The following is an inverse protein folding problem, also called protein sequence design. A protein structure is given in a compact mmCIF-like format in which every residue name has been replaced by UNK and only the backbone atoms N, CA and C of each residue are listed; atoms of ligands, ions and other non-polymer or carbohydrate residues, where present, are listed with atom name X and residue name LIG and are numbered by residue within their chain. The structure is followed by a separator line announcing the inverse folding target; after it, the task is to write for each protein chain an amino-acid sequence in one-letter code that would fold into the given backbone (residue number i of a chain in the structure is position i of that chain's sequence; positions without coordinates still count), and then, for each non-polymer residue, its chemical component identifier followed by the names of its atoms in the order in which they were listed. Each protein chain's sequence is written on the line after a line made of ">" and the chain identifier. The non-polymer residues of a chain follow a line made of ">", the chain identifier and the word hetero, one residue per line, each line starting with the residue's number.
data_IF_930721038976
#
_entry.id   IF_930721038976
#
_cell.length_a   1.000
_cell.length_b   1.000
_cell.length_c   1.000
_cell.angle_alpha   90.00
_cell.angle_beta   90.00
_cell.angle_gamma   90.00
#
_symmetry.space_group_name_H-M   'P 1'
#
loop_
_entity.id
_entity.type
_entity.pdbx_description
1 polymer ?
#
# COMPACT_ATOMS: atom_id res chain seq x y z
N UNK A 1 -10.77 9.57 4.75
CA UNK A 1 -9.96 8.27 4.12
C UNK A 1 -9.02 7.99 5.22
N UNK A 2 -8.20 8.87 5.92
CA UNK A 2 -6.79 7.97 6.91
C UNK A 2 -8.12 7.85 8.41
N UNK A 3 -8.84 8.86 8.84
CA UNK A 3 -9.31 7.69 10.12
C UNK A 3 -10.40 6.49 9.36
N UNK A 4 -10.83 6.46 8.49
CA UNK A 4 -11.38 5.34 7.98
C UNK A 4 -10.50 4.11 7.92
N UNK A 5 -9.57 3.88 7.96
CA UNK A 5 -8.48 3.28 7.20
C UNK A 5 -7.72 2.72 9.14
N UNK A 6 -7.77 3.35 10.05
CA UNK A 6 -6.86 3.08 11.29
C UNK A 6 -7.59 2.37 11.91
N UNK A 7 -7.33 0.63 12.20
CA UNK A 7 -8.64 0.12 12.78
C UNK A 7 -8.21 0.50 14.73
N UNK A 8 -9.23 1.40 15.08
CA UNK A 8 -9.25 2.17 16.06
C UNK A 8 -9.78 0.93 17.31
N UNK A 9 -10.72 0.46 16.95
CA UNK A 9 -10.90 -0.97 17.97
C UNK A 9 -10.12 -1.78 17.92
N UNK A 10 -9.15 -2.49 17.11
CA UNK A 10 -8.08 -3.21 16.82
C UNK A 10 -6.95 -2.42 17.73
N UNK A 11 -6.77 -1.28 17.68
CA UNK A 11 -5.32 -0.48 18.57
C UNK A 11 -5.49 -0.98 19.87
N UNK A 12 -6.96 -0.49 20.07
CA UNK A 12 -7.27 -0.44 21.73
C UNK A 12 -8.77 -1.08 21.75
N UNK A 13 -9.44 -1.85 22.04
CA UNK A 13 -10.45 -2.74 22.82
C UNK A 13 -11.85 -1.75 23.14
N UNK A 14 -10.95 -0.63 24.00
CA UNK A 14 -11.75 0.46 24.99
C UNK A 14 -12.30 1.77 23.72
N UNK A 15 -11.11 1.83 22.55
CA UNK A 15 -11.82 2.86 21.67
C UNK A 15 -13.01 2.57 20.55
N UNK A 16 -13.92 2.23 21.00
CA UNK A 16 -15.24 2.08 20.33
C UNK A 16 -16.13 3.30 19.88
N UNK A 17 -15.10 4.27 19.86
CA UNK A 17 -15.94 5.78 20.01
C UNK A 17 -16.90 5.81 18.08
N UNK A 18 -16.14 5.17 17.09
CA UNK A 18 -16.38 5.41 15.50
C UNK A 18 -17.43 3.93 15.75
N UNK A 19 -17.25 3.08 16.87
CA UNK A 19 -18.52 1.49 16.28
C UNK A 19 -19.70 2.15 17.11
N UNK A 20 -19.64 2.94 17.83
CA UNK A 20 -20.83 3.36 18.98
C UNK A 20 -21.45 4.31 17.65
N UNK A 21 -20.75 5.38 17.53
CA UNK A 21 -21.14 6.98 16.75
C UNK A 21 -21.87 6.08 15.48
N UNK A 22 -21.30 5.16 14.64
CA UNK A 22 -22.25 5.01 13.40
C UNK A 22 -23.41 3.99 13.85
N UNK A 23 -23.43 3.33 15.04
CA UNK A 23 -24.78 2.42 15.39
C UNK A 23 -25.45 3.52 15.70
N UNK A 24 -25.60 4.90 16.43
CA UNK A 24 -26.02 5.51 16.79
C UNK A 24 -26.59 6.33 15.64
N UNK A 25 -26.10 6.41 14.84
CA UNK A 25 -26.30 7.58 13.64
C UNK A 25 -27.28 7.08 12.71
N UNK A 26 -26.93 5.20 12.24
CA UNK A 26 -27.69 4.47 11.67
C UNK A 26 -28.81 4.41 12.47
N UNK A 27 -28.74 4.26 13.77
CA UNK A 27 -30.71 3.60 14.13
C UNK A 27 -31.60 4.98 14.23
N UNK A 28 -31.29 6.31 13.64
CA UNK A 28 -32.17 7.42 13.52
C UNK A 28 -32.95 7.00 12.11
N UNK A 29 -34.21 6.75 12.47
CA UNK A 29 -34.92 6.34 11.66
C UNK A 29 -35.03 6.94 9.84
N UNK A 30 -34.80 8.48 9.85
CA UNK A 30 -34.83 8.93 8.67
C UNK A 30 -33.19 8.87 7.69
N UNK A 31 -32.23 8.56 8.78
CA UNK A 31 -30.76 8.88 8.56
C UNK A 31 -30.06 7.16 7.93
N UNK A 32 -30.92 6.83 8.80
CA UNK A 32 -30.73 4.81 8.49
C UNK A 32 -30.44 4.38 7.03
N UNK A 33 -32.26 5.09 7.00
CA UNK A 33 -32.72 4.59 5.64
C UNK A 33 -31.58 5.43 4.69
N UNK A 34 -31.52 6.60 4.67
CA UNK A 34 -30.90 7.00 3.65
C UNK A 34 -29.21 6.62 3.53
N UNK A 35 -28.68 6.27 4.56
CA UNK A 35 -27.12 6.09 4.48
C UNK A 35 -27.11 4.53 4.40
N UNK A 36 -28.11 3.74 5.02
CA UNK A 36 -27.79 2.70 4.86
C UNK A 36 -27.79 1.84 6.12
N UNK A 37 -28.22 0.46 6.60
CA UNK A 37 -28.46 0.03 7.95
C UNK A 37 -26.97 -0.65 7.97
N UNK A 38 -26.27 -1.11 6.72
CA UNK A 38 -24.92 -1.79 6.85
C UNK A 38 -23.63 -0.55 6.45
N UNK A 39 -23.75 0.58 7.48
CA UNK A 39 -22.60 1.86 7.20
C UNK A 39 -21.14 0.77 7.80
N UNK A 40 -20.22 0.92 7.02
CA UNK A 40 -18.95 0.47 7.54
C UNK A 40 -18.69 1.83 8.68
N UNK A 41 -18.37 0.96 10.41
CA UNK A 41 -17.69 2.22 11.11
C UNK A 41 -16.19 2.50 10.67
N UNK A 42 -15.84 4.13 10.88
CA UNK A 42 -14.61 4.42 10.77
C UNK A 42 -13.15 3.77 11.34
N UNK A 43 -12.70 2.91 10.54
CA UNK A 43 -11.58 1.82 11.00
C UNK A 43 -11.71 0.42 10.37
N UNK A 44 -12.99 0.21 9.49
CA UNK A 44 -13.31 -1.13 8.97
C UNK A 44 -13.42 -0.94 7.36
N UNK A 45 -12.98 0.50 7.10
CA UNK A 45 -13.47 0.71 5.68
C UNK A 45 -12.03 0.61 4.63
N UNK A 46 -12.95 -0.51 3.58
CA UNK A 46 -11.79 -1.18 2.87
C UNK A 46 -12.15 -0.66 1.34
N UNK A 47 -12.22 -0.96 0.11
CA UNK A 47 -12.28 -1.02 -1.52
C UNK A 47 -13.71 -0.28 -1.14
N UNK A 48 -14.76 -0.73 -0.99
CA UNK A 48 -16.25 0.01 -1.27
C UNK A 48 -16.11 1.39 -0.37
N UNK A 49 -16.09 1.56 0.76
CA UNK A 49 -15.83 3.01 1.08
C UNK A 49 -15.43 4.10 0.75
N UNK A 50 -13.75 3.35 0.78
CA UNK A 50 -13.26 4.43 -0.42
C UNK A 50 -13.36 4.80 -1.72
N UNK A 51 -13.89 3.89 -2.44
CA UNK A 51 -14.53 4.06 -3.57
C UNK A 51 -15.95 5.29 -3.59
N UNK A 52 -16.27 4.73 -2.77
CA UNK A 52 -17.65 5.90 -2.42
C UNK A 52 -17.24 7.11 -1.69
N UNK A 53 -16.18 7.11 -1.30
CA UNK A 53 -15.53 8.67 -0.89
C UNK A 53 -14.93 8.82 -1.81
N UNK A 54 -14.20 8.96 -2.47
CA UNK A 54 -13.53 9.63 -4.17
C UNK A 54 -14.42 9.31 -4.92
N UNK A 55 -15.39 8.90 -5.16
CA UNK A 55 -17.00 9.24 -6.07
C UNK A 55 -17.53 10.61 -5.60
N UNK A 56 -17.47 10.49 -3.94
CA UNK A 56 -18.38 11.93 -3.51
C UNK A 56 -17.54 12.70 -3.85
N UNK A 57 -16.77 12.57 -3.45
CA UNK A 57 -15.53 14.27 -3.29
C UNK A 57 -15.40 14.35 -4.93
N UNK A 58 -15.40 13.44 -6.11
CA UNK A 58 -15.70 14.04 -7.18
C UNK A 58 -16.63 14.99 -7.81
N UNK A 59 -17.95 14.70 -7.17
CA UNK A 59 -18.93 15.42 -7.47
C UNK A 59 -19.11 16.27 -6.05
N UNK A 60 -18.49 16.62 -5.49
CA UNK A 60 -18.20 17.95 -4.56
C UNK A 60 -17.15 18.78 -5.33
N UNK A 61 -16.65 18.15 -6.13
CA UNK A 61 -15.51 18.83 -6.84
C UNK A 61 -16.00 19.86 -7.90
N UNK A 62 -16.91 18.79 -8.38
CA UNK A 62 -17.89 19.31 -9.38
C UNK A 62 -18.56 20.81 -8.75
N UNK A 63 -19.27 20.82 -7.89
CA UNK A 63 -20.37 21.40 -6.82
C UNK A 63 -19.80 22.74 -6.81
N UNK A 64 -18.07 22.60 -6.17
CA UNK A 64 -17.30 23.52 -5.71
C UNK A 64 -16.91 24.68 -6.90
N UNK A 65 -16.57 23.99 -7.93
CA UNK A 65 -15.87 24.52 -8.92
C UNK A 65 -17.05 25.49 -10.34
N UNK A 66 -18.58 24.67 -9.46
CA UNK A 66 -19.75 25.30 -10.48
C UNK A 66 -19.37 24.82 -11.88
N UNK A 67 -18.79 23.60 -12.30
CA UNK A 67 -18.69 22.70 -13.37
C UNK A 67 -19.59 22.15 -14.10
N UNK A 68 -20.00 22.44 -15.58
CA UNK A 68 -21.12 21.98 -15.87
C UNK A 68 -20.91 20.22 -16.14
N UNK A 69 -22.68 19.93 -16.12
CA UNK A 69 -22.21 17.96 -16.18
C UNK A 69 -21.72 17.46 -17.30
N UNK A 70 -21.19 18.16 -18.26
CA UNK A 70 -20.57 17.55 -19.79
C UNK A 70 -19.20 17.79 -19.32
N UNK A 71 -18.81 19.00 -18.83
CA UNK A 71 -17.60 18.63 -18.39
C UNK A 71 -17.00 17.83 -17.47
N UNK A 72 -17.28 18.14 -16.37
CA UNK A 72 -17.26 16.94 -15.35
C UNK A 72 -17.19 15.13 -15.91
N UNK A 73 -18.42 14.85 -17.03
CA UNK A 73 -18.12 13.73 -17.24
C UNK A 73 -17.09 13.39 -18.24
N UNK A 74 -16.54 14.89 -18.59
CA UNK A 74 -15.34 14.44 -19.39
C UNK A 74 -14.37 14.32 -18.70
N UNK A 75 -14.24 15.08 -18.13
CA UNK A 75 -13.30 14.51 -16.90
C UNK A 75 -12.92 13.70 -16.39
N UNK A 76 -13.95 13.16 -15.47
CA UNK A 76 -14.20 12.05 -14.91
C UNK A 76 -13.73 10.71 -15.91
N UNK A 77 -14.37 10.47 -17.09
CA UNK A 77 -14.21 9.88 -18.27
C UNK A 77 -12.95 9.62 -18.63
N UNK A 78 -11.74 11.21 -18.55
CA UNK A 78 -10.46 11.14 -18.87
C UNK A 78 -9.67 10.20 -17.75
N UNK A 79 -10.10 10.64 -16.54
CA UNK A 79 -9.03 10.23 -15.47
C UNK A 79 -9.46 8.74 -14.92
N UNK A 80 -10.61 8.41 -15.36
CA UNK A 80 -11.15 6.92 -15.13
C UNK A 80 -9.74 6.35 -16.34
N UNK A 81 -9.71 6.58 -17.69
CA UNK A 81 -8.92 6.35 -18.94
C UNK A 81 -7.24 5.92 -18.12
N UNK A 82 -6.68 7.08 -18.04
CA UNK A 82 -5.43 7.02 -17.34
C UNK A 82 -5.04 5.82 -15.97
N UNK A 83 -6.25 5.39 -15.51
CA UNK A 83 -5.72 4.41 -14.74
C UNK A 83 -5.96 3.02 -14.97
N UNK A 84 -6.65 2.71 -16.71
CA UNK A 84 -7.16 1.62 -17.43
C UNK A 84 -6.11 0.85 -17.70
N UNK A 85 -4.60 0.83 -17.55
CA UNK A 85 -3.33 0.63 -17.88
C UNK A 85 -3.05 -0.17 -16.51
N UNK A 86 -3.38 0.69 -15.67
CA UNK A 86 -2.43 -0.02 -13.99
C UNK A 86 -3.82 -1.41 -13.88
N UNK A 87 -4.98 -0.89 -14.04
CA UNK A 87 -6.24 -1.84 -13.79
C UNK A 87 -5.95 -3.28 -14.84
N UNK A 88 -5.56 -3.21 -15.99
CA UNK A 88 -5.43 -4.18 -16.42
C UNK A 88 -4.17 -4.87 -15.86
N UNK A 89 -3.22 -4.29 -15.62
CA UNK A 89 -1.69 -5.03 -15.26
C UNK A 89 -1.99 -5.82 -13.58
N UNK A 90 -2.84 -5.11 -12.59
CA UNK A 90 -3.24 -5.35 -11.53
C UNK A 90 -4.55 -7.02 -12.04
N UNK A 91 -5.31 -6.63 -12.88
CA UNK A 91 -6.23 -7.76 -13.19
C UNK A 91 -5.00 -9.33 -13.60
N UNK A 92 -4.22 -8.78 -14.53
CA UNK A 92 -3.15 -10.11 -15.06
C UNK A 92 -2.78 -10.47 -13.67
N UNK A 93 -1.59 -9.38 -12.73
CA UNK A 93 -1.35 -10.30 -11.32
C UNK A 93 -1.92 -11.54 -10.85
N UNK A 94 -3.31 -10.83 -10.89
CA UNK A 94 -4.40 -11.82 -9.67
C UNK A 94 -4.56 -12.64 -10.51
N UNK A 95 -4.52 -13.43 -12.13
CA UNK A 95 -4.66 -14.24 -12.98
C UNK A 95 -3.25 -15.03 -13.27
N UNK A 96 -2.52 -14.51 -12.92
CA UNK A 96 -1.15 -15.17 -12.44
C UNK A 96 -1.13 -16.35 -10.96
N UNK A 97 -1.53 -15.08 -10.10
CA UNK A 97 -1.89 -15.74 -8.86
C UNK A 97 -2.43 -17.18 -8.40
N UNK A 98 -3.72 -16.70 -9.58
CA UNK A 98 -4.76 -18.22 -9.59
C UNK A 98 -4.32 -19.07 -10.42
N UNK A 99 -3.60 -18.64 -11.40
CA UNK A 99 -2.85 -20.16 -12.47
C UNK A 99 -1.64 -20.77 -11.20
N UNK A 100 -0.79 -19.99 -10.03
CA UNK A 100 -0.24 -20.64 -9.76
C UNK A 100 -0.24 -21.39 -8.54
N UNK A 101 -1.69 -21.00 -8.32
CA UNK A 101 -2.12 -21.27 -7.39
C UNK A 101 -2.83 -22.85 -7.44
N UNK A 102 -3.54 -22.82 -8.29
CA UNK A 102 -4.86 -23.88 -9.23
C UNK A 102 -3.38 -24.90 -10.19
N UNK A 103 -1.84 -24.48 -10.37
CA UNK A 103 -1.43 -25.07 -10.82
C UNK A 103 -0.50 -25.91 -9.76
N UNK A 104 -0.69 -26.02 -8.56
CA UNK A 104 0.27 -26.11 -7.15
C UNK A 104 1.99 -25.39 -7.54
N UNK A 105 2.06 -24.64 -8.39
CA UNK A 105 3.19 -24.02 -8.81
C UNK A 105 3.90 -23.21 -7.15
N UNK A 106 2.37 -23.11 -6.60
CA UNK A 106 3.06 -22.34 -5.44
C UNK A 106 3.32 -23.31 -4.33
N UNK A 107 2.81 -24.24 -4.16
CA UNK A 107 3.20 -25.40 -3.58
C UNK A 107 4.84 -25.68 -4.13
N UNK A 108 5.09 -25.78 -5.16
CA UNK A 108 6.63 -26.12 -5.49
C UNK A 108 7.61 -24.80 -4.91
N UNK A 109 7.44 -23.74 -5.46
CA UNK A 109 7.79 -22.46 -4.77
C UNK A 109 8.05 -22.62 -3.48
N UNK A 110 7.52 -22.86 -2.79
CA UNK A 110 7.23 -23.14 -1.10
C UNK A 110 7.92 -24.36 -0.45
N UNK A 111 7.78 -25.23 -0.96
CA UNK A 111 8.80 -26.53 -0.57
C UNK A 111 10.24 -26.02 -1.02
N UNK A 112 10.54 -25.39 -1.88
CA UNK A 112 11.64 -24.69 -2.13
C UNK A 112 12.12 -23.93 -1.10
N UNK A 113 10.90 -23.36 -1.01
CA UNK A 113 11.33 -22.22 0.19
C UNK A 113 11.99 -22.59 1.24
N UNK A 114 11.20 -23.50 1.77
CA UNK A 114 11.31 -24.63 2.91
C UNK A 114 12.89 -24.83 2.61
N UNK A 115 13.12 -25.45 1.97
CA UNK A 115 14.66 -26.50 1.56
C UNK A 115 15.63 -25.03 1.87
N UNK A 116 14.97 -24.27 1.22
CA UNK A 116 16.48 -22.91 1.08
C UNK A 116 16.77 -21.93 2.21
N UNK A 117 14.94 -21.97 3.25
CA UNK A 117 15.44 -21.10 4.06
C UNK A 117 15.56 -22.26 5.41
N UNK A 118 15.93 -23.21 4.89
CA UNK A 118 15.66 -24.66 6.37
C UNK A 118 17.00 -24.00 7.39
N UNK A 119 16.10 -23.08 8.54
CA UNK A 119 17.21 -22.69 10.12
C UNK A 119 18.09 -21.12 9.53
N UNK A 120 16.89 -20.50 8.65
CA UNK A 120 16.90 -19.10 8.69
C UNK A 120 16.13 -18.59 9.65
N UNK A 121 16.36 -17.47 10.23
CA UNK A 121 15.55 -16.51 11.21
C UNK A 121 14.73 -15.75 11.21
N UNK A 122 12.86 -15.56 11.42
CA UNK A 122 12.06 -14.71 10.68
C UNK A 122 12.59 -13.34 10.65
N UNK A 123 13.66 -13.24 12.02
CA UNK A 123 14.26 -11.70 11.82
C UNK A 123 15.35 -11.48 9.85
N UNK A 124 16.12 -12.27 9.98
CA UNK A 124 16.70 -12.23 8.87
C UNK A 124 16.16 -12.25 7.43
N UNK A 125 14.92 -13.14 7.57
CA UNK A 125 14.40 -13.08 6.17
C UNK A 125 13.31 -11.84 5.97
N UNK A 126 13.42 -11.40 6.75
CA UNK A 126 12.41 -9.99 7.07
C UNK A 126 13.13 -9.13 6.09
N UNK A 127 14.70 -9.02 6.89
CA UNK A 127 15.49 -7.64 6.44
C UNK A 127 15.88 -8.13 5.14
N UNK A 128 16.61 -9.48 4.73
CA UNK A 128 16.81 -10.11 3.11
C UNK A 128 15.34 -9.39 2.54
N UNK A 129 13.87 -9.80 2.55
CA UNK A 129 12.86 -9.33 2.08
C UNK A 129 12.85 -7.81 1.57
N UNK A 130 13.38 -6.68 2.85
CA UNK A 130 13.79 -5.34 2.26
C UNK A 130 14.73 -5.49 1.76
N UNK A 131 15.71 -5.63 1.89
CA UNK A 131 17.10 -5.48 0.94
C UNK A 131 16.63 -5.76 -0.26
N UNK A 132 16.20 -6.91 -0.55
CA UNK A 132 15.63 -7.46 -2.13
C UNK A 132 14.93 -6.47 -2.70
N UNK A 133 13.84 -5.74 -2.16
CA UNK A 133 12.66 -4.61 -2.12
C UNK A 133 13.59 -3.54 -2.69
N UNK A 134 14.89 -3.03 -2.17
CA UNK A 134 15.67 -1.75 -2.34
C UNK A 134 16.23 -1.96 -3.93
N UNK A 135 16.90 -2.75 -4.38
CA UNK A 135 17.16 -2.69 -5.86
C UNK A 135 16.03 -2.74 -7.05
N UNK A 136 14.82 -3.46 -6.36
CA UNK A 136 13.77 -3.93 -6.89
C UNK A 136 12.78 -2.01 -7.67
N UNK A 137 12.62 -1.52 -6.14
CA UNK A 137 11.99 -0.75 -6.06
C UNK A 137 12.74 0.69 -6.87
N UNK A 138 14.37 0.60 -7.00
CA UNK A 138 14.74 1.36 -8.33
C UNK A 138 14.29 1.05 -9.21
N UNK A 139 14.38 -0.24 -9.95
CA UNK A 139 14.25 -0.52 -11.03
C UNK A 139 12.89 -0.71 -11.49
N UNK A 140 11.89 -0.76 -10.45
CA UNK A 140 10.57 -0.08 -10.83
C UNK A 140 9.80 0.99 -9.73
N UNK A 141 9.72 1.95 -9.96
CA UNK A 141 9.33 2.93 -9.45
C UNK A 141 7.99 3.49 -8.81
N UNK A 142 6.99 2.09 -9.53
CA UNK A 142 5.52 2.05 -9.51
C UNK A 142 5.73 1.35 -8.13
N UNK A 143 4.93 1.77 -7.26
CA UNK A 143 4.74 0.56 -5.96
C UNK A 143 3.62 -0.07 -6.31
N UNK A 144 2.75 0.30 -6.49
CA UNK A 144 1.09 -0.99 -7.78
C UNK A 144 2.06 -1.58 -8.47
N UNK A 145 2.81 -1.45 -8.87
CA UNK A 145 3.41 -1.98 -10.16
C UNK A 145 4.01 -3.37 -10.02
N UNK A 146 5.08 -3.10 -8.55
CA UNK A 146 5.84 -3.47 -8.15
C UNK A 146 5.47 -4.50 -7.50
N UNK A 147 4.71 -4.39 -6.70
CA UNK A 147 3.63 -5.08 -5.31
C UNK A 147 2.42 -6.04 -6.61
N UNK A 148 2.19 -5.40 -7.45
CA UNK A 148 1.60 -6.77 -8.46
C UNK A 148 2.49 -7.38 -9.60
N UNK A 149 3.61 -7.51 -9.56
CA UNK A 149 4.82 -8.08 -9.90
C UNK A 149 5.19 -9.23 -8.76
N UNK A 150 5.01 -8.80 -7.76
CA UNK A 150 6.33 -10.18 -6.58
C UNK A 150 5.37 -10.12 -5.53
N UNK A 151 4.20 -10.00 -5.19
CA UNK A 151 3.37 -10.22 -4.07
C UNK A 151 3.20 -11.35 -4.20
N UNK A 152 2.52 -12.45 -5.42
CA UNK A 152 1.80 -13.61 -6.11
C UNK A 152 3.29 -14.42 -5.30
N UNK A 153 4.52 -14.26 -5.57
CA UNK A 153 5.48 -14.74 -5.15
C UNK A 153 6.00 -14.72 -3.53
N UNK A 154 6.39 -13.39 -3.11
CA UNK A 154 6.70 -13.03 -1.67
C UNK A 154 6.17 -13.46 -1.01
N UNK A 155 4.92 -12.98 -0.89
CA UNK A 155 3.51 -12.97 -0.36
C UNK A 155 3.43 -14.71 0.74
N UNK A 156 3.79 -15.20 -0.45
CA UNK A 156 3.48 -16.73 0.23
C UNK A 156 4.45 -17.01 0.73
N UNK A 157 5.71 -17.22 0.38
CA UNK A 157 6.89 -17.20 0.89
C UNK A 157 7.20 -16.49 2.11
N UNK A 158 6.40 -15.59 3.01
CA UNK A 158 6.36 -15.18 4.36
C UNK A 158 5.91 -16.05 5.22
N UNK A 159 4.66 -16.64 4.70
CA UNK A 159 4.57 -17.70 5.80
C UNK A 159 4.96 -18.65 6.02
N UNK A 160 5.92 -19.15 5.26
CA UNK A 160 7.04 -20.20 5.22
C UNK A 160 8.01 -19.74 6.24
N UNK A 161 8.30 -19.00 6.28
CA UNK A 161 9.81 -18.06 6.62
C UNK A 161 8.96 -17.69 8.30
N UNK A 162 7.85 -17.97 8.43
CA UNK A 162 6.79 -17.67 9.94
C UNK A 162 6.51 -16.01 10.16
N UNK A 163 6.58 -15.35 8.72
CA UNK A 163 6.85 -14.12 8.52
C UNK A 163 5.21 -13.96 8.38
N UNK A 164 4.52 -12.51 9.06
CA UNK A 164 2.72 -12.14 8.78
C UNK A 164 3.24 -11.66 7.13
N UNK A 165 2.26 -11.96 6.32
CA UNK A 165 2.25 -11.01 5.11
C UNK A 165 2.00 -9.51 4.79
N UNK A 166 1.36 -8.84 6.12
CA UNK A 166 1.59 -7.93 6.84
C UNK A 166 2.71 -6.90 6.84
N UNK A 167 3.65 -7.98 7.91
CA UNK A 167 4.92 -7.57 7.67
C UNK A 167 6.10 -7.73 6.58
N UNK A 168 5.67 -8.28 5.64
CA UNK A 168 5.88 -8.66 4.03
C UNK A 168 5.89 -7.15 3.33
N UNK A 169 4.90 -7.07 3.76
CA UNK A 169 4.20 -5.62 2.49
C UNK A 169 4.82 -4.44 3.37
N UNK A 170 4.75 -4.29 4.85
CA UNK A 170 5.59 -2.82 5.41
C UNK A 170 7.11 -2.99 5.11
N UNK A 171 8.20 -4.60 4.83
CA UNK A 171 9.41 -4.55 4.68
C UNK A 171 9.25 -3.74 2.87
N UNK A 172 8.76 -3.98 1.85
CA UNK A 172 8.44 -3.41 1.01
C UNK A 172 7.79 -2.07 0.84
N UNK A 173 7.04 -1.78 1.39
CA UNK A 173 6.49 -0.42 1.50
C UNK A 173 7.63 0.68 1.96
N UNK A 174 8.04 0.10 2.90
CA UNK A 174 9.84 0.84 3.55
C UNK A 174 11.08 0.61 2.77
N UNK A 175 10.72 -0.33 1.79
CA UNK A 175 11.66 0.09 1.13
C UNK A 175 11.95 0.77 -0.31
N UNK A 176 10.54 0.94 -0.59
CA UNK A 176 9.91 1.62 -1.86
C UNK A 176 10.06 3.22 -1.52
N UNK A 177 9.96 3.73 0.15
CA UNK A 177 9.88 4.58 0.41
C UNK A 177 11.41 5.12 0.50
N UNK A 178 12.30 4.37 0.80
CA UNK A 178 13.61 4.50 1.43
C UNK A 178 14.38 4.41 0.03
N UNK A 179 14.16 4.06 -1.29
CA UNK A 179 14.86 4.29 -2.43
C UNK A 179 13.81 5.83 -2.97
N UNK A 180 12.58 6.10 -2.94
CA UNK A 180 12.35 7.58 -3.30
C UNK A 180 12.97 8.55 -2.77
N UNK A 181 13.48 8.48 -1.83
CA UNK A 181 13.97 9.45 -1.34
C UNK A 181 15.03 10.01 -2.26
N UNK A 182 16.26 9.20 -2.68
CA UNK A 182 16.98 9.70 -3.63
C UNK A 182 16.98 8.78 -5.26
N UNK A 183 16.48 8.42 -5.64
CA UNK A 183 16.40 7.49 -6.83
C UNK A 183 15.49 8.80 -7.70
N UNK A 184 16.37 8.96 -9.28
CA UNK A 184 15.98 10.40 -9.70
C UNK A 184 15.05 9.96 -10.89
N UNK A 185 14.79 8.92 -10.54
CA UNK A 185 13.56 8.24 -11.33
C UNK A 185 12.29 9.05 -10.06
N UNK A 186 12.00 9.45 -9.19
CA UNK A 186 11.74 10.14 -8.73
C UNK A 186 11.08 11.46 -8.75
N UNK A 187 9.76 11.78 -9.62
CA UNK A 187 9.47 13.01 -10.25
C UNK A 187 9.41 14.29 -8.83
N UNK A 188 9.04 14.06 -7.73
CA UNK A 188 8.91 15.05 -6.39
C UNK A 188 9.96 14.81 -6.70
N UNK A 189 11.47 13.98 -5.83
CA UNK A 189 12.49 14.78 -5.62
C UNK A 189 13.27 15.88 -6.40
N UNK A 190 13.00 14.77 -7.49
CA UNK A 190 13.49 15.45 -8.65
C UNK A 190 12.87 17.00 -9.58
N UNK A 191 11.84 16.81 -9.16
CA UNK A 191 11.12 18.34 -9.16
C UNK A 191 11.61 19.56 -8.13
N UNK A 192 11.70 19.14 -7.01
CA UNK A 192 11.70 19.79 -5.33
C UNK A 192 13.24 19.83 -5.79
N UNK A 193 14.63 19.17 -6.26
CA UNK A 193 15.57 19.63 -6.82
C UNK A 193 15.78 20.76 -7.75
N UNK A 194 15.24 20.80 -8.85
CA UNK A 194 14.99 21.47 -9.97
C UNK A 194 14.44 23.14 -9.56
N UNK A 195 13.76 22.92 -8.30
CA UNK A 195 12.87 24.44 -7.95
C UNK A 195 14.25 24.90 -7.16
N UNK A 196 14.83 24.11 -6.44
CA UNK A 196 16.25 24.27 -5.17
C UNK A 196 17.33 24.30 -6.11
N UNK A 197 17.49 24.59 -7.18
CA UNK A 197 18.41 24.67 -7.73
C UNK A 197 20.04 23.64 -7.80
N UNK A 198 19.36 22.69 -6.59
CA UNK A 198 20.54 21.78 -6.11
C UNK A 198 20.45 20.36 -7.03
N UNK A 199 21.98 19.95 -7.35
CA UNK A 199 22.63 19.39 -8.14
C UNK A 199 22.46 17.79 -7.42
N UNK A 200 21.88 16.15 -7.77
CA UNK A 200 21.75 15.53 -7.76
C UNK A 200 22.64 14.63 -6.62
N UNK A 201 24.07 15.02 -7.69
CA UNK A 201 25.14 14.77 -6.89
C UNK A 201 25.28 15.00 -5.05
N UNK A 202 24.81 16.71 -5.21
CA UNK A 202 24.81 17.28 -3.73
C UNK A 202 23.80 16.37 -3.14
N UNK A 203 22.70 16.62 -3.47
CA UNK A 203 21.65 15.86 -2.45
C UNK A 203 21.84 14.31 -2.14
N UNK A 204 22.50 13.25 -3.05
CA UNK A 204 22.68 12.48 -2.23
C UNK A 204 23.90 12.26 -1.29
N UNK A 205 24.70 13.13 -1.09
CA UNK A 205 25.80 13.25 -0.46
C UNK A 205 25.19 13.95 0.87
N UNK A 206 24.39 14.63 0.97
CA UNK A 206 23.64 15.69 1.88
C UNK A 206 22.46 14.15 2.37
N UNK A 207 22.04 12.99 1.56
CA UNK A 207 20.82 12.43 2.20
C UNK A 207 21.47 11.18 2.68
N UNK A 208 23.03 11.14 2.54
CA UNK A 208 23.76 9.67 3.18
C UNK A 208 23.46 9.32 4.16
N UNK A 209 23.62 10.05 4.76
CA UNK A 209 23.46 10.36 6.61
C UNK A 209 21.90 9.46 6.91
N UNK A 210 21.17 9.98 6.58
CA UNK A 210 19.61 10.29 6.88
C UNK A 210 19.36 8.79 6.52
N UNK A 211 19.66 8.65 4.94
CA UNK A 211 19.22 6.71 4.47
C UNK A 211 20.08 5.99 5.35
N UNK A 212 21.31 5.79 5.95
CA UNK A 212 21.74 5.10 6.86
C UNK A 212 21.07 5.03 8.31
N UNK A 213 20.63 6.32 8.61
CA UNK A 213 19.80 6.42 9.93
C UNK A 213 18.32 5.35 9.73
N UNK A 214 17.65 5.47 8.50
CA UNK A 214 16.62 5.43 7.95
C UNK A 214 16.46 3.18 8.15
N UNK A 215 17.87 3.05 7.05
CA UNK A 215 18.16 1.40 6.60
C UNK A 215 18.14 1.17 8.40
N UNK A 216 19.44 1.37 9.04
CA UNK A 216 19.34 0.63 10.32
C UNK A 216 17.94 0.81 11.39
N UNK A 217 17.49 1.64 11.36
CA UNK A 217 15.95 1.89 12.11
C UNK A 217 15.03 1.12 11.33
N UNK A 218 14.73 1.15 10.44
CA UNK A 218 13.68 -0.07 9.39
C UNK A 218 14.19 -1.66 9.77
N UNK A 219 15.51 -2.09 9.80
CA UNK A 219 15.87 -2.50 10.04
C UNK A 219 15.78 -3.64 11.30
N UNK A 220 15.84 -2.56 12.40
CA UNK A 220 15.44 -2.97 13.70
C UNK A 220 14.49 -3.22 14.20
N UNK A 221 13.42 -2.01 13.28
CA UNK A 221 11.97 -2.26 13.30
C UNK A 221 11.51 -3.52 13.03
N UNK A 222 11.78 -3.91 11.86
CA UNK A 222 11.28 -5.32 11.23
C UNK A 222 11.79 -6.14 11.97
N UNK A 223 13.38 -6.23 12.50
CA UNK A 223 13.72 -7.50 13.41
C UNK A 223 12.72 -8.03 14.91
N UNK A 224 12.56 -6.55 15.00
CA UNK A 224 11.90 -6.71 16.25
C UNK A 224 10.15 -7.11 16.06
N UNK A 225 9.72 -6.58 14.87
CA UNK A 225 8.05 -7.07 14.64
C UNK A 225 7.52 -8.00 13.91
N UNK A 226 9.24 -9.09 13.78
CA UNK A 226 8.94 -10.42 13.24
C UNK A 226 9.05 -11.49 14.06
N UNK A 227 9.65 -10.74 15.45
CA UNK A 227 9.11 -12.15 16.87
C UNK A 227 8.58 -11.40 17.28
N UNK A 228 7.73 -10.76 17.38
CA UNK A 228 6.29 -10.52 17.71
C UNK A 228 5.05 -11.39 17.00
#
# INVERSE_FOLDING_TARGET
>A
MILGLIPWSNLNSHWTFFDKFTKWLVNIPFLGDLLGHDMAPFGTWYFNEITMLFLFMSVLIMAVYHMKESEFIDAFMSGMGDFLSVAIIVAVARGIQVIMNNGMITGTVLHWGELGLHGLSQTIFIILTYIFYIPMSFLIPSTSGLAAATMGIIGPMGHFAHVSGSLVITAYQAASGWVNLITPTSGVVMGALAIAHINVGIWWKWMLKLMIYLFVATCLFLGIAALL
#
